data_IF_500108303999
#
_entry.id   IF_500108303999
#
_cell.length_a   1.000
_cell.length_b   1.000
_cell.length_c   1.000
_cell.angle_alpha   90.00
_cell.angle_beta   90.00
_cell.angle_gamma   90.00
#
_symmetry.space_group_name_H-M   'P 1'
#
loop_
_entity.id
_entity.type
_entity.pdbx_description
1 polymer ?
#
# COMPACT_ATOMS: atom_id res chain seq x y z
N UNK A 1 14.54 -5.28 -31.98
CA UNK A 1 13.54 -3.86 -31.56
C UNK A 1 12.25 -4.42 -30.80
N UNK A 2 12.61 -4.64 -29.41
CA UNK A 2 11.38 -5.29 -28.82
C UNK A 2 10.39 -3.94 -28.02
N UNK A 3 8.85 -4.74 -28.68
CA UNK A 3 8.14 -4.24 -28.37
C UNK A 3 7.72 -4.45 -26.57
N UNK A 4 7.99 -3.09 -25.77
CA UNK A 4 7.70 -3.10 -24.50
C UNK A 4 5.99 -3.13 -24.75
N UNK A 5 5.25 -4.30 -23.92
CA UNK A 5 3.77 -4.02 -23.64
C UNK A 5 3.62 -3.67 -22.34
N UNK A 6 3.72 -2.00 -22.67
CA UNK A 6 2.54 -1.13 -21.90
C UNK A 6 1.43 -2.18 -21.18
N UNK A 7 1.69 -2.80 -20.35
CA UNK A 7 0.28 -2.99 -19.16
C UNK A 7 -0.29 -2.12 -18.55
N UNK A 8 -1.09 -1.43 -19.38
CA UNK A 8 -1.80 -0.33 -17.96
C UNK A 8 -2.68 -1.01 -17.05
N UNK A 9 -1.55 -0.68 -16.11
CA UNK A 9 -2.43 -0.72 -14.56
C UNK A 9 -3.55 0.18 -14.18
N UNK A 10 -4.72 -0.69 -14.24
CA UNK A 10 -5.99 0.25 -14.09
C UNK A 10 -6.17 0.76 -12.89
N UNK A 11 -5.81 1.88 -12.63
CA UNK A 11 -6.74 2.34 -11.57
C UNK A 11 -8.03 2.39 -11.07
N UNK A 12 -8.22 1.89 -10.47
CA UNK A 12 -9.70 1.81 -9.85
C UNK A 12 -10.26 2.96 -9.00
N UNK A 13 -10.20 4.03 -9.96
CA UNK A 13 -11.06 5.11 -9.35
C UNK A 13 -12.68 5.09 -9.20
N UNK A 14 -12.89 4.80 -7.81
CA UNK A 14 -14.53 4.11 -8.16
C UNK A 14 -14.80 5.52 -8.05
N UNK A 15 -15.24 6.56 -8.62
CA UNK A 15 -15.76 7.73 -8.37
C UNK A 15 -17.49 7.26 -7.50
N UNK A 16 -17.48 7.78 -6.34
CA UNK A 16 -18.51 7.85 -5.88
C UNK A 16 -19.76 8.72 -6.17
N UNK A 17 -20.52 8.10 -6.98
CA UNK A 17 -22.00 8.59 -7.00
C UNK A 17 -22.70 9.27 -5.59
N UNK A 18 -22.31 10.23 -4.58
CA UNK A 18 -22.83 10.56 -3.68
C UNK A 18 -24.38 10.84 -4.49
N UNK A 19 -25.53 9.90 -4.11
CA UNK A 19 -27.08 10.15 -4.28
C UNK A 19 -27.12 11.23 -2.70
N UNK A 20 -27.68 12.43 -3.43
CA UNK A 20 -28.19 13.20 -2.15
C UNK A 20 -29.38 12.91 -1.95
N UNK A 21 -29.81 11.98 -0.75
CA UNK A 21 -30.90 11.91 -0.56
C UNK A 21 -31.11 12.66 0.50
N UNK A 22 -31.98 14.20 0.84
CA UNK A 22 -32.12 14.87 2.15
C UNK A 22 -33.66 14.34 2.27
N UNK A 23 -33.22 13.19 3.44
CA UNK A 23 -34.58 12.78 3.55
C UNK A 23 -33.88 12.51 5.16
N UNK A 24 -35.37 12.77 5.91
CA UNK A 24 -35.14 13.12 7.47
C UNK A 24 -34.53 11.49 8.45
N UNK A 25 -33.48 11.70 8.77
CA UNK A 25 -32.69 10.84 9.51
C UNK A 25 -33.60 9.86 10.81
N UNK A 26 -33.82 8.62 9.96
CA UNK A 26 -34.71 7.65 11.15
C UNK A 26 -33.60 7.41 11.76
N UNK A 27 -33.95 7.48 13.82
CA UNK A 27 -32.57 6.93 13.88
C UNK A 27 -32.04 5.64 14.15
N UNK A 28 -32.46 4.58 13.15
CA UNK A 28 -32.09 3.55 12.79
C UNK A 28 -31.89 3.14 11.43
N UNK A 29 -31.01 4.15 10.92
CA UNK A 29 -30.02 3.79 9.75
C UNK A 29 -29.07 3.13 10.01
N UNK A 30 -28.50 2.00 9.77
CA UNK A 30 -27.32 1.00 9.32
C UNK A 30 -26.42 2.30 9.18
N UNK A 31 -25.35 2.36 10.10
CA UNK A 31 -24.07 3.19 9.99
C UNK A 31 -23.47 1.67 8.58
N UNK A 32 -22.98 2.83 7.80
CA UNK A 32 -22.46 2.44 6.32
C UNK A 32 -20.43 3.08 6.52
N UNK A 33 -20.11 2.49 5.93
CA UNK A 33 -18.48 2.95 5.70
C UNK A 33 -18.03 2.67 4.28
N UNK A 34 -17.14 3.70 3.81
CA UNK A 34 -16.61 3.65 2.76
C UNK A 34 -15.49 4.15 2.49
N UNK A 35 -14.87 3.24 2.23
CA UNK A 35 -12.98 3.08 2.09
C UNK A 35 -12.41 3.77 0.68
N UNK A 36 -11.32 4.51 0.31
CA UNK A 36 -10.56 4.66 -1.07
C UNK A 36 -8.98 4.61 -0.22
N UNK A 37 -8.07 3.95 -0.81
CA UNK A 37 -6.70 3.58 -0.44
C UNK A 37 -6.65 3.78 -2.27
N UNK A 38 -4.90 3.50 -1.84
CA UNK A 38 -3.72 3.35 -2.98
C UNK A 38 -2.58 3.22 -2.36
N UNK A 39 -1.65 2.51 -3.29
CA UNK A 39 -0.02 2.48 -2.96
C UNK A 39 0.29 2.82 -4.43
N UNK A 40 1.48 3.80 -3.98
CA UNK A 40 2.27 4.38 -4.52
C UNK A 40 3.27 3.62 -4.18
N UNK A 41 4.59 3.99 -5.37
CA UNK A 41 5.79 3.96 -5.28
C UNK A 41 6.56 4.98 -5.58
N UNK A 42 8.05 5.01 -5.65
CA UNK A 42 9.40 6.29 -5.34
C UNK A 42 9.95 5.16 -6.34
N UNK A 43 10.91 5.68 -7.56
CA UNK A 43 11.27 5.64 -8.24
C UNK A 43 12.70 6.35 -7.83
N UNK A 44 12.70 7.26 -6.64
CA UNK A 44 13.88 8.60 -6.39
C UNK A 44 13.74 8.40 -5.13
N UNK A 45 14.06 7.24 -4.59
CA UNK A 45 14.73 7.19 -2.90
C UNK A 45 13.75 7.82 -2.06
N UNK A 46 11.87 7.86 -2.31
CA UNK A 46 11.07 8.54 -1.67
C UNK A 46 10.91 10.57 -1.68
N UNK A 47 11.78 10.33 -2.92
CA UNK A 47 11.09 12.22 -2.61
C UNK A 47 9.98 12.53 -3.99
N UNK A 48 9.46 11.46 -4.45
CA UNK A 48 8.25 11.47 -5.05
C UNK A 48 7.55 10.16 -5.14
N UNK A 49 6.70 10.15 -5.46
CA UNK A 49 5.35 8.84 -4.89
C UNK A 49 4.13 9.12 -6.44
N UNK A 50 4.52 7.85 -7.14
CA UNK A 50 3.41 7.50 -8.31
C UNK A 50 2.84 6.39 -8.47
N UNK A 51 2.70 6.15 -10.13
CA UNK A 51 2.23 4.57 -10.21
C UNK A 51 3.36 4.13 -10.74
N UNK A 52 4.96 4.60 -10.11
CA UNK A 52 5.88 4.35 -10.25
C UNK A 52 6.21 2.44 -11.30
N UNK A 53 7.69 2.58 -11.20
CA UNK A 53 7.76 0.75 -11.38
C UNK A 53 7.54 0.18 -10.68
N UNK A 54 7.27 -1.52 -11.12
CA UNK A 54 6.64 -2.36 -10.56
C UNK A 54 7.60 -3.55 -10.38
N UNK A 55 8.69 -3.21 -11.00
CA UNK A 55 10.01 -4.61 -10.83
C UNK A 55 11.32 -3.86 -10.44
N UNK A 56 11.58 -4.33 -9.46
CA UNK A 56 12.90 -3.99 -8.42
C UNK A 56 14.09 -5.00 -8.96
N UNK A 57 15.34 -4.88 -8.76
CA UNK A 57 16.66 -5.94 -8.40
C UNK A 57 16.03 -6.42 -6.79
N UNK A 58 16.26 -7.53 -6.38
CA UNK A 58 16.70 -8.38 -5.32
C UNK A 58 17.77 -7.44 -5.02
N UNK A 59 17.57 -7.13 -3.24
CA UNK A 59 18.22 -5.90 -2.53
C UNK A 59 18.67 -4.67 -2.87
N UNK A 60 17.76 -4.35 -3.72
CA UNK A 60 17.10 -2.19 -3.83
C UNK A 60 15.69 -2.24 -2.83
N UNK A 61 16.41 -0.98 -2.16
CA UNK A 61 15.14 -0.42 -1.14
C UNK A 61 14.16 -0.13 -1.78
N UNK A 62 12.63 -0.64 -1.95
CA UNK A 62 11.29 -0.17 -2.43
C UNK A 62 11.00 0.92 -1.05
N UNK A 63 10.84 2.07 -2.04
CA UNK A 63 10.29 2.69 -1.03
C UNK A 63 8.97 3.35 -1.90
N UNK A 64 7.65 3.46 -0.44
CA UNK A 64 6.80 3.05 -1.37
C UNK A 64 5.55 4.13 0.05
N UNK A 65 4.56 4.51 -0.71
CA UNK A 65 3.44 5.38 -0.14
C UNK A 65 2.59 4.63 0.39
N UNK A 66 1.51 4.39 1.23
CA UNK A 66 0.18 3.75 1.34
C UNK A 66 -0.99 5.21 1.62
N UNK A 67 -1.72 5.03 1.12
CA UNK A 67 -2.88 6.41 1.40
C UNK A 67 -4.22 5.68 1.87
N UNK A 68 -4.98 5.84 2.77
CA UNK A 68 -6.18 5.27 2.61
C UNK A 68 -6.93 6.39 3.53
N UNK A 69 -8.56 6.15 3.39
CA UNK A 69 -9.34 7.09 3.86
C UNK A 69 -10.68 6.56 3.82
N UNK A 70 -11.12 6.32 5.39
CA UNK A 70 -12.60 5.43 5.24
C UNK A 70 -13.58 6.76 6.18
N UNK A 71 -14.41 6.74 5.50
CA UNK A 71 -15.70 8.34 5.81
C UNK A 71 -16.87 7.09 6.23
N UNK A 72 -17.53 7.50 6.76
CA UNK A 72 -19.07 6.95 7.62
C UNK A 72 -20.23 8.21 7.60
N UNK A 73 -21.65 7.05 7.04
CA UNK A 73 -23.02 8.16 7.08
C UNK A 73 -23.17 8.87 8.65
N UNK A 74 -22.33 8.07 9.42
CA UNK A 74 -22.83 9.23 11.17
C UNK A 74 -21.89 10.26 10.82
N UNK A 75 -22.07 11.12 11.75
CA UNK A 75 -21.83 12.81 12.05
C UNK A 75 -21.02 12.44 13.70
N UNK A 76 -20.61 11.05 14.10
CA UNK A 76 -19.89 10.85 15.21
C UNK A 76 -18.70 9.86 14.54
N UNK A 77 -17.41 10.37 15.21
CA UNK A 77 -16.01 10.31 14.44
C UNK A 77 -16.10 8.59 15.40
N UNK A 78 -15.66 7.48 14.12
CA UNK A 78 -15.40 6.06 14.72
C UNK A 78 -14.08 5.49 14.62
N UNK A 79 -13.96 4.55 15.19
CA UNK A 79 -12.51 4.14 14.28
C UNK A 79 -12.58 2.84 14.02
N UNK A 80 -11.71 2.54 12.15
CA UNK A 80 -11.63 1.23 11.66
C UNK A 80 -10.26 1.32 11.42
N UNK A 81 -10.43 -0.30 11.87
CA UNK A 81 -8.90 -0.94 11.57
C UNK A 81 -8.24 -1.37 10.22
N UNK A 82 -7.21 -0.99 9.86
CA UNK A 82 -6.72 -0.93 8.86
C UNK A 82 -5.49 -2.04 9.01
N UNK A 83 -5.57 -2.98 7.92
CA UNK A 83 -4.01 -3.82 8.14
C UNK A 83 -3.61 -4.03 6.92
N UNK A 84 -2.08 -3.65 6.97
CA UNK A 84 -1.09 -3.88 5.61
C UNK A 84 -0.60 -4.73 5.69
N UNK A 85 -0.56 -5.93 4.65
CA UNK A 85 0.14 -7.34 4.89
C UNK A 85 1.13 -7.15 3.79
N UNK A 86 2.61 -7.44 3.95
CA UNK A 86 3.72 -7.45 3.50
C UNK A 86 4.41 -9.01 3.28
N UNK A 87 3.96 -10.24 2.61
CA UNK A 87 4.77 -10.93 2.25
C UNK A 87 6.03 -11.27 2.19
N UNK A 88 6.84 -12.24 2.55
CA UNK A 88 8.24 -12.42 2.09
C UNK A 88 9.18 -11.07 1.70
N UNK A 89 8.81 -10.25 2.82
CA UNK A 89 10.13 -9.14 2.96
C UNK A 89 11.00 -9.05 4.74
N UNK A 90 11.90 -8.65 4.34
CA UNK A 90 12.72 -8.51 5.96
C UNK A 90 13.12 -7.11 6.11
N UNK A 91 13.18 -6.39 6.81
CA UNK A 91 13.96 -4.74 7.39
C UNK A 91 12.62 -3.99 7.02
N UNK A 92 11.91 -4.23 6.61
CA UNK A 92 10.27 -3.43 6.96
C UNK A 92 10.43 -2.39 8.39
N UNK A 93 10.64 -0.70 7.47
CA UNK A 93 10.42 0.49 7.77
C UNK A 93 9.34 0.96 7.73
N UNK A 94 8.34 1.63 9.05
CA UNK A 94 7.04 2.27 7.99
C UNK A 94 7.10 2.91 9.27
N UNK A 95 6.80 4.24 8.90
CA UNK A 95 5.86 5.90 9.22
C UNK A 95 4.86 6.40 8.73
N UNK A 96 4.26 7.45 9.37
CA UNK A 96 3.36 7.98 9.11
C UNK A 96 4.43 8.96 8.76
N UNK A 97 3.40 9.80 7.94
CA UNK A 97 3.70 11.31 7.27
C UNK A 97 4.67 12.57 7.99
N UNK A 98 4.70 12.26 9.38
CA UNK A 98 4.28 13.00 10.48
C UNK A 98 5.82 12.43 11.13
N UNK A 99 6.49 11.40 10.70
CA UNK A 99 7.92 11.05 11.29
C UNK A 99 7.09 9.92 12.44
N UNK A 100 6.12 9.75 12.75
CA UNK A 100 5.87 8.42 13.98
C UNK A 100 6.04 7.17 13.31
N UNK A 101 6.89 6.70 13.90
CA UNK A 101 7.61 5.01 13.70
C UNK A 101 5.93 3.77 13.98
N UNK A 102 5.65 3.05 12.98
CA UNK A 102 4.86 2.18 12.60
C UNK A 102 5.20 0.79 13.10
N UNK A 103 5.07 0.59 14.57
CA UNK A 103 5.23 -1.01 14.89
C UNK A 103 5.41 -1.97 14.15
N UNK A 104 5.90 -3.10 13.34
CA UNK A 104 5.26 -4.14 12.68
C UNK A 104 5.61 -5.32 13.52
N UNK A 105 3.91 -6.20 13.19
CA UNK A 105 3.93 -7.73 13.48
C UNK A 105 4.74 -8.40 12.35
N UNK A 106 5.37 -9.56 12.98
CA UNK A 106 6.17 -10.46 11.72
C UNK A 106 5.56 -11.90 12.43
N UNK A 107 5.17 -12.23 11.22
CA UNK A 107 4.83 -13.75 11.54
C UNK A 107 5.77 -14.60 11.11
N UNK A 108 6.30 -15.53 11.96
CA UNK A 108 7.85 -16.47 11.06
C UNK A 108 7.31 -17.29 10.60
N UNK A 109 6.40 -17.52 10.69
CA UNK A 109 5.49 -19.14 10.27
C UNK A 109 4.74 -18.89 8.70
N UNK A 110 4.45 -18.13 8.56
CA UNK A 110 4.13 -17.39 7.38
C UNK A 110 5.17 -16.28 6.47
N UNK A 111 5.88 -16.00 6.95
CA UNK A 111 6.70 -14.93 6.74
C UNK A 111 6.04 -13.97 6.25
N UNK A 112 5.27 -13.12 7.09
CA UNK A 112 4.49 -12.28 6.96
C UNK A 112 4.72 -10.85 7.31
N UNK A 113 5.27 -9.91 7.26
CA UNK A 113 4.78 -8.63 8.29
C UNK A 113 3.62 -7.61 7.81
N UNK A 114 2.72 -7.39 9.17
CA UNK A 114 1.69 -6.53 9.27
C UNK A 114 1.98 -5.13 9.89
N UNK A 115 1.13 -4.43 9.13
CA UNK A 115 1.09 -3.23 10.00
C UNK A 115 -0.09 -2.62 10.34
N UNK A 116 -0.91 -2.48 11.34
CA UNK A 116 -1.98 -1.80 11.89
C UNK A 116 -1.94 -0.92 11.97
N UNK A 117 -3.29 0.19 11.51
CA UNK A 117 -3.64 1.52 11.63
C UNK A 117 -4.83 1.53 12.11
N UNK A 118 -5.37 2.70 12.60
CA UNK A 118 -6.93 3.23 12.74
C UNK A 118 -6.92 4.22 11.65
N UNK A 119 -7.98 3.92 11.31
CA UNK A 119 -7.99 4.89 10.43
C UNK A 119 -9.56 5.95 11.05
N UNK A 120 -9.74 6.63 11.41
CA UNK A 120 -10.80 7.93 11.93
C UNK A 120 -12.07 8.00 10.92
N UNK A 121 -13.18 7.01 10.73
CA UNK A 121 -14.22 7.81 9.72
C UNK A 121 -14.99 8.25 10.74
N UNK A 122 -15.38 9.39 9.88
CA UNK A 122 -16.02 9.89 10.05
C UNK A 122 -16.95 11.09 8.42
N UNK A 123 -17.67 12.00 8.47
CA UNK A 123 -18.26 12.12 7.56
C UNK A 123 -17.46 13.28 6.28
N UNK A 124 -16.35 13.97 6.81
CA UNK A 124 -15.57 14.32 6.10
C UNK A 124 -13.61 13.65 6.72
N UNK A 125 -14.06 12.97 6.90
CA UNK A 125 -12.77 12.10 7.07
C UNK A 125 -11.58 12.86 6.53
N UNK A 126 -10.37 12.84 6.86
CA UNK A 126 -8.99 13.10 6.49
C UNK A 126 -8.06 11.98 5.63
N UNK A 127 -8.04 12.23 4.78
CA UNK A 127 -6.73 11.11 4.17
C UNK A 127 -5.70 11.15 5.27
N UNK A 128 -5.20 9.61 5.46
CA UNK A 128 -3.80 8.90 6.31
C UNK A 128 -2.97 8.60 5.54
N UNK A 129 -1.67 8.70 5.08
CA UNK A 129 -0.70 8.46 4.59
C UNK A 129 0.30 7.86 5.60
N UNK A 130 0.88 6.95 5.49
CA UNK A 130 2.27 6.10 5.64
C UNK A 130 3.28 6.08 4.53
N UNK A 131 4.50 6.30 4.77
CA UNK A 131 5.18 5.60 4.21
C UNK A 131 6.35 4.48 4.45
N UNK A 132 6.56 3.31 3.44
CA UNK A 132 7.32 1.93 4.15
C UNK A 132 8.10 1.91 3.25
N UNK A 133 9.41 1.58 3.84
CA UNK A 133 10.67 0.87 3.16
C UNK A 133 10.90 -0.46 3.43
N UNK A 134 11.03 -1.29 2.60
CA UNK A 134 11.80 -2.65 2.73
C UNK A 134 12.54 -3.55 1.64
N UNK A 135 13.46 -4.23 2.05
CA UNK A 135 14.32 -5.05 1.08
C UNK A 135 13.78 -6.07 0.71
N UNK A 136 13.69 -6.50 -0.47
CA UNK A 136 12.74 -8.07 -0.94
C UNK A 136 14.36 -8.47 -0.93
N UNK A 137 13.65 -10.16 -0.40
CA UNK A 137 15.01 -11.27 -0.31
C UNK A 137 14.72 -12.08 -1.08
N UNK A 138 14.37 -12.47 -1.79
CA UNK A 138 14.13 -13.42 -3.09
C UNK A 138 13.38 -12.65 -4.61
N UNK A 139 14.06 -13.63 -5.30
CA UNK A 139 12.97 -13.60 -6.88
C UNK A 139 11.91 -13.62 -6.90
N UNK A 140 10.93 -13.49 -7.56
CA UNK A 140 9.73 -13.73 -7.78
C UNK A 140 8.47 -12.50 -7.55
N UNK A 141 7.28 -12.90 -7.52
CA UNK A 141 6.07 -11.95 -6.81
C UNK A 141 5.67 -11.52 -5.35
N UNK A 142 5.86 -10.46 -4.74
CA UNK A 142 4.81 -9.95 -3.55
C UNK A 142 4.03 -9.66 -3.87
N UNK A 143 2.88 -9.64 -3.45
CA UNK A 143 1.56 -9.15 -3.28
C UNK A 143 1.20 -8.58 -2.25
N UNK A 144 0.74 -7.23 -1.91
CA UNK A 144 0.91 -6.28 -0.64
C UNK A 144 -0.78 -6.75 -0.78
N UNK A 145 -1.27 -6.29 0.22
CA UNK A 145 -2.53 -6.10 0.51
C UNK A 145 -2.74 -4.66 1.53
N UNK A 146 -3.92 -4.62 1.59
CA UNK A 146 -4.66 -3.66 2.14
C UNK A 146 -5.95 -4.01 2.53
N UNK A 147 -6.45 -4.52 3.68
CA UNK A 147 -7.60 -4.49 4.07
C UNK A 147 -8.44 -3.68 5.21
N UNK A 148 -9.92 -3.93 5.29
CA UNK A 148 -9.96 -3.30 6.63
C UNK A 148 -10.91 -3.96 7.45
N UNK A 149 -11.16 -3.52 8.64
CA UNK A 149 -12.16 -4.24 9.55
C UNK A 149 -13.81 -5.23 8.79
N UNK A 150 -14.21 -5.42 9.67
CA UNK A 150 -15.56 -6.29 8.77
C UNK A 150 -16.46 -5.42 9.02
N UNK A 151 -16.60 -4.00 9.39
CA UNK A 151 -17.84 -3.44 9.67
C UNK A 151 -17.45 -2.74 8.03
N UNK A 152 -16.30 -2.20 7.48
CA UNK A 152 -16.20 -1.82 5.70
C UNK A 152 -16.52 -3.39 4.80
N UNK A 153 -16.86 -2.74 3.70
CA UNK A 153 -17.42 -3.47 3.02
C UNK A 153 -15.80 -3.81 2.51
N UNK A 154 -15.90 -5.67 2.24
CA UNK A 154 -14.36 -6.22 1.68
C UNK A 154 -14.00 -5.94 0.08
N UNK A 155 -15.02 -5.09 -0.20
CA UNK A 155 -14.81 -4.28 -2.05
C UNK A 155 -13.98 -3.11 -2.18
N UNK A 156 -14.08 -2.98 -0.92
CA UNK A 156 -12.21 -2.00 -0.65
C UNK A 156 -11.00 -2.37 -0.07
N UNK A 157 -11.30 -3.66 0.16
CA UNK A 157 -10.02 -3.99 -0.18
C UNK A 157 -8.93 -3.67 -0.94
N UNK A 158 -7.75 -3.20 -1.15
CA UNK A 158 -7.18 -3.46 -2.22
C UNK A 158 -5.59 -4.41 -2.22
N UNK A 159 -5.19 -4.51 -3.17
CA UNK A 159 -3.81 -5.05 -3.02
C UNK A 159 -3.14 -4.38 -4.99
N UNK A 160 -1.51 -5.11 -4.35
CA UNK A 160 -1.04 -4.52 -5.58
C UNK A 160 0.56 -5.56 -5.52
N UNK A 161 0.81 -6.35 -6.29
CA UNK A 161 1.66 -6.96 -6.94
C UNK A 161 3.35 -5.91 -7.22
N UNK A 162 4.37 -6.56 -6.80
CA UNK A 162 5.57 -6.16 -7.19
C UNK A 162 6.08 -7.49 -8.01
N UNK A 163 7.35 -7.38 -9.02
CA UNK A 163 7.91 -8.01 -9.27
C UNK A 163 9.81 -7.81 -8.96
N UNK A 164 9.91 -9.01 -8.23
CA UNK A 164 11.46 -8.75 -7.92
C UNK A 164 12.12 -9.83 -8.86
N UNK A 165 13.49 -9.00 -9.81
CA UNK A 165 14.45 -9.91 -10.69
C UNK A 165 15.39 -9.99 -9.89
N UNK A 166 16.29 -11.03 -10.51
CA UNK A 166 18.00 -11.19 -10.07
C UNK A 166 18.86 -9.94 -10.39
N UNK A 167 19.35 -9.25 -9.45
CA UNK A 167 20.57 -7.98 -9.83
C UNK A 167 21.33 -8.61 -11.13
N UNK A 168 21.42 -8.20 -12.08
CA UNK A 168 21.87 -8.17 -13.00
C UNK A 168 23.65 -7.90 -12.50
N UNK A 169 24.18 -8.26 -11.33
CA UNK A 169 25.61 -8.38 -11.26
C UNK A 169 26.50 -7.91 -13.09
N UNK A 170 26.67 -6.73 -13.48
CA UNK A 170 27.67 -6.96 -14.90
C UNK A 170 29.10 -7.37 -14.01
N UNK A 171 28.96 -8.56 -14.67
CA UNK A 171 30.31 -9.22 -13.65
C UNK A 171 31.50 -9.02 -15.36
N UNK A 172 32.20 -7.20 -15.20
CA UNK A 172 32.94 -6.88 -15.78
C UNK A 172 34.09 -6.94 -14.96
N UNK A 173 34.72 -8.29 -14.42
CA UNK A 173 36.02 -8.23 -13.77
C UNK A 173 36.85 -7.89 -14.97
N UNK A 174 37.42 -7.11 -15.76
CA UNK A 174 38.15 -6.93 -15.84
C UNK A 174 39.98 -7.21 -15.38
N UNK A 175 39.65 -8.81 -15.94
CA UNK A 175 40.91 -8.96 -16.10
C UNK A 175 42.63 -8.50 -16.38
N UNK A 176 42.84 -7.26 -15.66
CA UNK A 176 44.31 -6.83 -16.28
C UNK A 176 45.27 -7.92 -15.46
N UNK A 177 45.47 -8.91 -16.47
CA UNK A 177 46.71 -9.54 -16.25
C UNK A 177 47.90 -8.75 -17.65
N UNK A 178 48.55 -7.72 -16.74
CA UNK A 178 49.56 -6.60 -17.27
C UNK A 178 50.43 -7.98 -17.02
N UNK A 179 51.50 -8.19 -17.96
CA UNK A 179 52.74 -8.95 -18.53
C UNK A 179 53.65 -7.85 -18.42
#
# INVERSE_FOLDING_TARGET
>A
MNKIKRTLASILLVALTAGVLSGCTMPWTKTTYTAASGFFYSGDKGHSYGDGTKEYEVGDTVYMKVQFKVTTNKSKTSQVKVVLSIPNVQNVDAKYMDGQVITPNFDAVNNVTTYEFTANASEEAAEQECVIQFIPNAVGSVTMTLVYDDNVDPSYDIQSTLEFIESMDDGNTQDTTED
#
